data_IF_038153248366
#
_entry.id   IF_038153248366
#
_cell.length_a   1.000
_cell.length_b   1.000
_cell.length_c   1.000
_cell.angle_alpha   90.00
_cell.angle_beta   90.00
_cell.angle_gamma   90.00
#
_symmetry.space_group_name_H-M   'P 1'
#
loop_
_entity.id
_entity.type
_entity.pdbx_description
1 polymer ?
#
# COMPACT_ATOMS: atom_id res chain seq x y z
N UNK A 1 7.92 -27.97 21.16
CA UNK A 1 8.58 -28.69 19.48
C UNK A 1 7.13 -28.17 18.36
N UNK A 2 6.86 -27.35 17.53
CA UNK A 2 5.86 -27.37 17.23
C UNK A 2 6.32 -28.13 15.56
N UNK A 3 5.80 -29.46 15.62
CA UNK A 3 6.22 -30.48 14.84
C UNK A 3 5.31 -29.01 13.16
N UNK A 4 6.23 -29.03 12.20
CA UNK A 4 5.73 -28.49 11.39
C UNK A 4 4.67 -29.61 10.34
N UNK A 5 3.76 -28.35 9.19
CA UNK A 5 2.72 -28.80 8.43
C UNK A 5 3.72 -29.66 7.06
N UNK A 6 3.41 -30.65 6.85
CA UNK A 6 3.98 -30.78 5.35
C UNK A 6 2.84 -30.73 4.31
N UNK A 7 3.02 -29.47 3.83
CA UNK A 7 2.08 -28.85 2.81
C UNK A 7 2.24 -30.54 1.16
N UNK A 8 1.34 -30.91 0.66
CA UNK A 8 1.41 -31.66 -0.87
C UNK A 8 1.22 -30.30 -1.57
N UNK A 9 2.13 -30.91 -2.37
CA UNK A 9 2.47 -30.42 -3.55
C UNK A 9 1.35 -30.19 -4.86
N UNK A 10 0.15 -30.96 -4.48
CA UNK A 10 -0.72 -30.68 -5.36
C UNK A 10 -1.51 -29.32 -4.59
N UNK A 11 -2.40 -28.36 -5.98
CA UNK A 11 -2.68 -27.13 -5.02
C UNK A 11 -4.26 -27.06 -4.36
N UNK A 12 -5.62 -28.01 -4.83
CA UNK A 12 -6.21 -28.74 -4.05
C UNK A 12 -5.88 -29.30 -2.34
N UNK A 13 -5.09 -30.45 -2.63
CA UNK A 13 -4.44 -30.79 -1.30
C UNK A 13 -4.09 -30.21 -0.49
N UNK A 14 -3.18 -28.97 -0.75
CA UNK A 14 -2.62 -27.75 -0.16
C UNK A 14 -3.54 -27.16 0.33
N UNK A 15 -4.59 -26.50 -0.40
CA UNK A 15 -5.16 -25.18 0.40
C UNK A 15 -5.94 -25.98 1.02
N UNK A 16 -6.37 -26.91 1.49
CA UNK A 16 -7.43 -28.39 2.29
C UNK A 16 -6.30 -28.41 3.33
N UNK A 17 -5.15 -28.21 2.89
CA UNK A 17 -4.25 -28.89 4.11
C UNK A 17 -4.22 -27.56 5.35
N UNK A 18 -4.19 -26.15 4.82
CA UNK A 18 -3.83 -24.90 5.15
C UNK A 18 -5.30 -24.52 5.68
N UNK A 19 -6.27 -24.71 5.26
CA UNK A 19 -7.65 -24.46 5.68
C UNK A 19 -7.96 -24.96 7.18
N UNK A 20 -7.53 -26.42 6.87
CA UNK A 20 -8.08 -27.57 8.37
C UNK A 20 -6.72 -27.13 9.66
N UNK A 21 -5.58 -26.50 9.14
CA UNK A 21 -5.22 -25.72 10.15
C UNK A 21 -5.40 -24.42 10.48
N UNK A 22 -6.20 -24.08 10.03
CA UNK A 22 -6.81 -22.83 10.47
C UNK A 22 -6.86 -21.67 10.24
N UNK A 23 -5.72 -21.36 8.85
CA UNK A 23 -5.24 -21.20 7.74
C UNK A 23 -6.65 -20.32 7.04
N UNK A 24 -6.80 -18.89 6.62
CA UNK A 24 -8.00 -18.79 6.00
C UNK A 24 -7.25 -18.21 4.32
N UNK A 25 -7.53 -19.62 3.83
CA UNK A 25 -7.09 -18.95 2.41
C UNK A 25 -8.18 -18.79 1.05
N UNK A 26 -7.78 -18.31 0.12
CA UNK A 26 -8.40 -17.81 -0.97
C UNK A 26 -7.89 -18.48 -2.12
N UNK A 27 -8.86 -18.82 -3.31
CA UNK A 27 -8.25 -18.53 -4.67
C UNK A 27 -7.58 -17.42 -5.32
N UNK A 28 -6.43 -17.35 -6.11
CA UNK A 28 -6.11 -16.54 -6.77
C UNK A 28 -5.63 -16.73 -8.21
N UNK A 29 -5.79 -15.91 -9.15
CA UNK A 29 -5.25 -16.05 -10.59
C UNK A 29 -3.82 -16.54 -10.42
N UNK A 30 -3.27 -17.02 -12.20
CA UNK A 30 -1.83 -16.93 -12.15
C UNK A 30 -1.66 -15.40 -12.32
N UNK A 31 -1.89 -14.57 -12.49
CA UNK A 31 -2.44 -13.05 -12.85
C UNK A 31 -1.65 -12.09 -11.37
N UNK A 32 -1.60 -13.57 -10.43
CA UNK A 32 -1.71 -12.77 -9.09
C UNK A 32 -3.03 -11.80 -8.54
N UNK A 33 -3.96 -11.65 -9.29
CA UNK A 33 -5.48 -10.77 -9.64
C UNK A 33 -6.18 -12.22 -8.29
N UNK A 34 -6.86 -11.72 -7.33
CA UNK A 34 -8.41 -12.45 -6.98
C UNK A 34 -9.05 -12.72 -8.24
N UNK A 35 -9.97 -13.33 -7.96
CA UNK A 35 -11.06 -13.66 -9.21
C UNK A 35 -12.14 -12.40 -8.81
N UNK A 36 -12.73 -12.24 -10.23
CA UNK A 36 -13.73 -11.07 -9.90
C UNK A 36 -15.16 -10.84 -8.93
N UNK A 37 -15.48 -9.88 -8.91
CA UNK A 37 -16.52 -9.78 -8.04
C UNK A 37 -17.79 -9.92 -9.02
N UNK A 38 -18.42 -10.31 -8.64
CA UNK A 38 -20.47 -10.01 -9.19
C UNK A 38 -20.75 -8.82 -9.92
N UNK A 39 -21.89 -8.90 -10.37
CA UNK A 39 -21.85 -7.54 -10.47
C UNK A 39 -22.52 -6.39 -9.88
N UNK A 40 -22.92 -7.08 -8.59
CA UNK A 40 -23.59 -6.53 -7.78
C UNK A 40 -22.46 -5.88 -6.70
N UNK A 41 -21.49 -6.54 -6.61
CA UNK A 41 -20.22 -6.06 -6.26
C UNK A 41 -19.05 -5.34 -6.75
N UNK A 42 -19.27 -5.21 -8.25
CA UNK A 42 -18.29 -4.45 -9.12
C UNK A 42 -18.79 -3.32 -9.20
N UNK A 43 -18.03 -2.11 -8.82
CA UNK A 43 -18.01 -0.88 -9.14
C UNK A 43 -18.40 -0.06 -10.45
N UNK A 44 -18.00 -0.80 -11.52
CA UNK A 44 -18.28 -0.73 -12.73
C UNK A 44 -19.57 -1.23 -13.41
N UNK A 45 -20.25 -2.10 -12.79
CA UNK A 45 -21.55 -2.41 -13.14
C UNK A 45 -22.58 -1.45 -12.81
N UNK A 46 -23.92 -1.75 -13.53
CA UNK A 46 -24.63 -0.78 -13.56
C UNK A 46 -25.48 -1.42 -12.28
N UNK A 47 -25.20 -3.25 -11.80
CA UNK A 47 -26.35 -3.11 -10.57
C UNK A 47 -25.12 -3.22 -9.38
N UNK A 48 -24.08 -2.30 -8.95
CA UNK A 48 -23.26 -2.04 -8.57
C UNK A 48 -24.35 -1.66 -7.14
N UNK A 49 -24.52 -2.41 -5.78
CA UNK A 49 -24.67 -1.90 -4.61
C UNK A 49 -23.18 -1.22 -3.86
N UNK A 50 -23.71 -0.19 -3.35
CA UNK A 50 -22.81 0.30 -2.01
C UNK A 50 -22.48 -0.50 -0.88
N UNK A 51 -21.57 -1.00 -0.38
CA UNK A 51 -21.20 -1.75 0.50
C UNK A 51 -19.35 -1.58 1.19
N UNK A 52 -19.40 -1.89 2.17
CA UNK A 52 -18.00 -2.52 2.49
C UNK A 52 -17.58 -4.33 1.87
N UNK A 53 -16.29 -4.26 1.73
CA UNK A 53 -16.39 -6.14 1.74
C UNK A 53 -17.07 -6.52 2.79
N UNK A 54 -16.18 -6.41 4.08
CA UNK A 54 -16.82 -7.10 5.24
C UNK A 54 -18.29 -7.24 5.45
N UNK A 55 -18.80 -6.53 4.70
CA UNK A 55 -20.54 -6.52 5.03
C UNK A 55 -21.08 -7.09 3.58
N UNK A 56 -20.78 -7.17 2.77
CA UNK A 56 -20.80 -8.25 1.87
C UNK A 56 -22.15 -9.47 1.42
N UNK A 57 -23.32 -9.02 0.72
CA UNK A 57 -24.34 -9.78 1.13
C UNK A 57 -24.65 -10.54 -0.20
N UNK A 58 -24.06 -10.56 -0.89
CA UNK A 58 -24.25 -11.08 -2.26
C UNK A 58 -24.55 -12.57 -2.43
N UNK A 59 -23.87 -13.22 -1.51
CA UNK A 59 -23.65 -14.98 -1.52
C UNK A 59 -23.09 -15.39 -2.19
N UNK A 60 -22.42 -14.59 -3.24
CA UNK A 60 -21.01 -14.88 -3.94
C UNK A 60 -19.58 -15.20 -3.09
N UNK A 61 -19.26 -17.00 -3.17
CA UNK A 61 -18.05 -17.27 -2.30
C UNK A 61 -17.00 -16.26 -2.14
N UNK A 62 -16.11 -15.82 -3.75
CA UNK A 62 -15.45 -15.62 -4.01
C UNK A 62 -15.59 -13.95 -4.44
N UNK A 63 -16.47 -13.00 -3.74
CA UNK A 63 -16.75 -11.80 -3.87
C UNK A 63 -15.83 -10.84 -2.98
N UNK A 64 -14.99 -9.99 -3.06
CA UNK A 64 -13.82 -9.10 -2.50
C UNK A 64 -12.78 -10.00 -2.33
N UNK A 65 -12.35 -11.20 -3.65
CA UNK A 65 -10.91 -11.41 -3.32
C UNK A 65 -10.40 -12.02 -1.85
N UNK A 66 -9.99 -11.25 -1.28
CA UNK A 66 -8.76 -11.92 -0.01
C UNK A 66 -9.96 -11.78 0.99
N UNK A 67 -11.17 -10.77 1.19
CA UNK A 67 -11.99 -10.73 2.05
C UNK A 67 -12.76 -12.06 2.38
N UNK A 68 -12.89 -12.43 0.90
CA UNK A 68 -13.81 -14.02 0.79
C UNK A 68 -13.03 -15.15 1.65
N UNK A 69 -11.51 -14.87 2.25
CA UNK A 69 -10.86 -16.22 3.08
C UNK A 69 -11.30 -16.76 3.43
N UNK A 70 -11.32 -17.78 3.43
CA UNK A 70 -12.35 -19.15 4.39
C UNK A 70 -11.38 -19.78 5.04
N UNK A 71 -11.51 -20.66 6.26
CA UNK A 71 -11.09 -21.61 6.62
C UNK A 71 -12.51 -23.38 6.45
N UNK A 72 -13.57 -22.63 5.67
CA UNK A 72 -14.61 -23.89 5.62
C UNK A 72 -14.13 -24.73 4.25
N UNK A 73 -13.59 -26.51 4.64
CA UNK A 73 -12.92 -26.96 4.04
C UNK A 73 -13.61 -27.37 3.09
N UNK A 74 -15.16 -27.32 2.67
CA UNK A 74 -16.48 -27.74 1.63
C UNK A 74 -16.14 -27.08 0.91
N UNK A 75 -16.01 -25.50 1.54
CA UNK A 75 -16.09 -24.61 0.36
C UNK A 75 -14.74 -24.25 -0.58
N UNK A 76 -13.65 -24.84 0.35
CA UNK A 76 -12.22 -24.55 -0.36
C UNK A 76 -12.22 -26.15 -1.16
N UNK A 77 -12.61 -26.85 -0.57
CA UNK A 77 -12.79 -27.93 -1.84
C UNK A 77 -13.79 -27.62 -3.26
N UNK A 78 -15.06 -27.15 -3.09
CA UNK A 78 -15.53 -26.64 -4.14
C UNK A 78 -14.65 -25.48 -4.97
N UNK A 79 -14.30 -24.94 -4.72
CA UNK A 79 -13.40 -23.56 -5.22
C UNK A 79 -12.42 -24.20 -6.12
N UNK A 80 -11.50 -25.50 -5.29
CA UNK A 80 -10.49 -25.86 -6.03
C UNK A 80 -10.99 -27.50 -7.19
N UNK A 81 -12.35 -27.61 -6.69
CA UNK A 81 -12.88 -28.20 -8.28
C UNK A 81 -13.35 -27.49 -9.42
N UNK A 82 -13.37 -26.41 -8.99
CA UNK A 82 -14.24 -25.85 -10.34
C UNK A 82 -12.75 -25.34 -11.11
N UNK A 83 -11.38 -24.65 -10.12
CA UNK A 83 -10.47 -24.01 -10.48
C UNK A 83 -9.18 -25.20 -9.75
N UNK A 84 -8.91 -26.08 -10.46
CA UNK A 84 -8.24 -26.91 -10.08
C UNK A 84 -6.55 -26.57 -9.62
N UNK A 85 -5.96 -25.57 -10.73
CA UNK A 85 -5.41 -24.84 -11.10
C UNK A 85 -4.96 -23.45 -10.33
N UNK A 86 -5.64 -23.00 -9.83
CA UNK A 86 -5.74 -21.69 -8.85
C UNK A 86 -4.65 -21.86 -7.89
N UNK A 87 -3.82 -20.42 -7.81
CA UNK A 87 -2.87 -20.36 -6.90
C UNK A 87 -3.93 -20.15 -5.64
N UNK A 88 -3.26 -20.27 -4.50
CA UNK A 88 -3.53 -20.14 -2.87
C UNK A 88 -3.34 -19.17 -2.34
N UNK A 89 -4.44 -18.07 -2.36
CA UNK A 89 -3.83 -16.76 -1.39
C UNK A 89 -4.47 -16.50 -0.13
N UNK A 90 -3.57 -15.74 0.89
CA UNK A 90 -3.65 -15.57 1.91
C UNK A 90 -3.79 -14.52 2.60
N UNK A 91 -5.07 -13.94 3.14
CA UNK A 91 -4.38 -12.38 3.59
C UNK A 91 -4.10 -12.55 4.68
N UNK A 92 -2.94 -11.57 4.97
CA UNK A 92 -2.29 -11.11 5.94
C UNK A 92 -2.86 -10.76 7.19
N UNK A 93 -3.81 -10.09 7.53
CA UNK A 93 -4.50 -9.22 8.37
C UNK A 93 -5.36 -10.55 9.15
N UNK A 94 -5.88 -11.14 7.88
CA UNK A 94 -6.63 -12.33 8.92
C UNK A 94 -6.58 -13.53 9.13
N UNK A 95 -5.00 -13.57 8.92
CA UNK A 95 -4.32 -14.51 9.38
C UNK A 95 -3.67 -14.30 10.41
N UNK A 96 -3.81 -13.10 11.19
CA UNK A 96 -3.05 -12.27 12.29
C UNK A 96 -1.40 -12.66 11.58
N UNK A 97 -1.09 -12.34 10.33
CA UNK A 97 0.18 -12.44 9.94
C UNK A 97 1.03 -10.75 9.42
N UNK A 98 1.68 -10.84 9.31
CA UNK A 98 2.76 -9.42 9.21
C UNK A 98 3.74 -10.04 8.41
N UNK A 99 4.03 -9.55 6.92
CA UNK A 99 4.92 -9.96 6.41
C UNK A 99 5.98 -9.37 5.67
N UNK A 100 7.47 -9.43 5.36
CA UNK A 100 7.96 -8.86 4.55
C UNK A 100 8.57 -9.64 3.72
N UNK A 101 8.31 -8.92 1.86
CA UNK A 101 8.30 -9.25 0.97
C UNK A 101 9.16 -8.29 0.20
N UNK A 102 10.39 -9.68 0.20
CA UNK A 102 11.85 -9.04 -0.71
C UNK A 102 11.68 -9.61 -2.31
N UNK A 103 11.41 -8.86 -2.96
CA UNK A 103 11.85 -8.88 -4.05
C UNK A 103 13.45 -8.23 -4.80
N UNK A 104 14.29 -9.27 -5.34
CA UNK A 104 15.49 -9.12 -5.40
C UNK A 104 15.63 -8.36 -6.69
N UNK A 105 15.00 -8.46 -7.72
CA UNK A 105 14.40 -7.89 -9.01
C UNK A 105 14.37 -6.56 -8.54
N UNK A 106 14.05 -6.05 -8.08
CA UNK A 106 13.72 -4.30 -7.18
C UNK A 106 14.63 -3.76 -6.13
N UNK A 107 15.79 -4.35 -6.68
CA UNK A 107 16.88 -3.87 -5.09
C UNK A 107 16.39 -4.63 -3.47
N UNK A 108 15.42 -5.65 -3.64
CA UNK A 108 15.33 -6.03 -2.37
C UNK A 108 16.53 -6.73 -1.45
N UNK A 109 17.41 -7.11 -2.44
CA UNK A 109 18.42 -7.61 -1.18
C UNK A 109 19.59 -6.49 -0.47
N UNK A 110 19.82 -5.52 -1.56
CA UNK A 110 20.54 -4.34 -0.87
C UNK A 110 19.86 -3.87 -0.14
N UNK A 111 18.22 -3.65 -0.36
CA UNK A 111 17.65 -2.90 1.12
C UNK A 111 17.89 -4.05 2.05
N UNK A 112 17.77 -5.27 2.15
CA UNK A 112 17.67 -5.87 3.20
C UNK A 112 19.01 -5.62 4.30
N UNK A 113 19.53 -5.99 3.24
CA UNK A 113 21.77 -5.58 3.81
C UNK A 113 21.63 -4.09 4.62
N UNK A 114 21.06 -2.71 3.70
CA UNK A 114 21.14 -2.06 4.40
C UNK A 114 19.85 -2.07 5.98
N UNK A 115 18.91 -2.59 5.57
CA UNK A 115 18.39 -2.91 6.90
C UNK A 115 19.13 -3.20 8.18
N UNK A 116 19.44 -4.63 8.08
CA UNK A 116 19.99 -5.10 8.46
C UNK A 116 21.51 -4.69 9.02
N UNK A 117 22.09 -3.91 8.42
CA UNK A 117 23.39 -2.79 8.70
C UNK A 117 22.86 -2.13 9.82
N UNK A 118 21.49 -1.52 9.68
CA UNK A 118 21.02 -0.76 10.81
C UNK A 118 20.07 -1.06 11.92
N UNK A 119 19.87 -2.32 12.17
CA UNK A 119 18.48 -2.82 12.94
C UNK A 119 18.90 -4.16 13.50
N UNK A 120 20.58 -4.73 13.31
CA UNK A 120 20.64 -6.42 13.19
C UNK A 120 19.78 -7.16 12.02
N UNK A 121 20.48 -8.48 12.39
CA UNK A 121 19.80 -9.48 11.64
C UNK A 121 18.42 -9.55 11.97
N UNK A 122 17.28 -9.59 11.44
CA UNK A 122 16.29 -9.76 11.40
C UNK A 122 15.87 -11.10 12.07
N UNK A 123 14.97 -11.21 13.32
CA UNK A 123 14.44 -12.44 13.86
C UNK A 123 13.98 -13.61 12.78
N UNK A 124 14.70 -14.62 13.20
CA UNK A 124 13.83 -15.90 12.11
C UNK A 124 12.67 -16.41 12.85
N UNK A 125 11.82 -16.74 11.67
CA UNK A 125 10.31 -17.17 11.37
C UNK A 125 10.12 -18.30 10.04
N UNK A 126 8.86 -18.14 10.37
CA UNK A 126 8.55 -18.59 8.99
C UNK A 126 9.17 -17.95 8.00
N UNK A 127 9.79 -18.34 6.75
CA UNK A 127 9.98 -17.82 5.65
C UNK A 127 9.49 -18.60 4.42
N UNK A 128 9.38 -18.39 2.95
CA UNK A 128 8.69 -18.97 2.03
C UNK A 128 9.58 -17.93 0.67
N UNK A 129 9.83 -18.94 -0.06
CA UNK A 129 11.22 -18.70 -1.15
C UNK A 129 9.95 -18.40 -1.93
N UNK A 130 9.71 -17.60 -3.06
CA UNK A 130 9.30 -17.03 -3.55
C UNK A 130 9.20 -17.91 -5.84
N UNK A 131 8.21 -17.99 -5.96
CA UNK A 131 8.63 -18.62 -7.23
C UNK A 131 9.98 -17.55 -8.53
N UNK A 132 9.68 -16.68 -7.90
CA UNK A 132 10.64 -15.69 -8.77
C UNK A 132 12.10 -15.19 -8.27
N UNK A 133 12.45 -15.85 -6.96
CA UNK A 133 13.55 -15.77 -6.11
C UNK A 133 13.28 -14.64 -4.71
N UNK A 134 12.55 -14.15 -4.60
CA UNK A 134 11.76 -13.51 -3.64
C UNK A 134 11.57 -14.51 -2.65
N UNK A 135 11.85 -13.39 -1.20
CA UNK A 135 11.81 -14.03 -0.01
C UNK A 135 10.63 -13.23 1.06
N UNK A 136 9.25 -14.17 1.12
CA UNK A 136 8.68 -13.46 2.03
C UNK A 136 9.03 -14.02 3.40
N UNK A 137 9.18 -13.14 4.20
CA UNK A 137 9.19 -13.38 6.40
C UNK A 137 8.33 -13.06 6.94
N UNK A 138 7.71 -13.99 7.34
CA UNK A 138 6.29 -14.35 7.74
C UNK A 138 6.22 -14.41 9.69
N UNK A 139 5.58 -12.87 10.19
CA UNK A 139 6.05 -12.70 11.65
C UNK A 139 4.46 -12.79 12.17
N UNK A 140 4.16 -12.81 13.22
CA UNK A 140 2.97 -12.66 14.00
C UNK A 140 2.59 -11.19 13.75
N UNK A 141 1.52 -10.58 13.84
CA UNK A 141 0.73 -9.66 13.28
C UNK A 141 0.79 -8.59 14.65
N UNK A 142 1.42 -7.43 14.97
CA UNK A 142 2.07 -6.35 15.89
C UNK A 142 0.10 -5.45 16.17
N UNK A 143 -1.15 -6.00 15.28
CA UNK A 143 -2.04 -5.53 15.72
C UNK A 143 -2.53 -3.70 15.40
N UNK A 144 -1.61 -3.50 14.99
CA UNK A 144 -1.36 -1.65 14.50
C UNK A 144 -1.07 -2.01 12.95
N UNK A 145 -1.75 -1.21 12.16
CA UNK A 145 -1.41 -0.84 10.94
C UNK A 145 0.45 -0.54 10.81
N UNK A 146 0.71 -1.02 9.35
CA UNK A 146 2.40 -0.93 9.20
C UNK A 146 2.65 -0.26 7.79
N UNK A 147 3.31 0.71 7.82
CA UNK A 147 3.43 1.40 6.51
C UNK A 147 3.63 0.34 5.33
N UNK A 148 3.26 0.77 4.14
CA UNK A 148 3.37 -0.48 2.63
C UNK A 148 4.65 -0.51 2.23
N UNK A 149 5.45 0.87 2.47
CA UNK A 149 7.16 0.35 1.85
C UNK A 149 8.21 0.53 2.84
N UNK A 150 8.74 -0.37 2.96
CA UNK A 150 10.32 0.67 3.82
C UNK A 150 11.32 0.85 3.17
N UNK A 151 11.05 1.10 1.80
CA UNK A 151 12.52 0.91 0.34
C UNK A 151 12.43 0.58 -0.77
N UNK A 152 12.95 0.53 -1.71
CA UNK A 152 13.02 -0.55 -3.25
C UNK A 152 12.82 -1.99 -2.72
N UNK A 153 11.75 -2.80 -3.56
CA UNK A 153 12.02 -4.26 -3.25
C UNK A 153 11.75 -4.51 -2.33
N UNK A 154 11.63 -4.19 -0.94
CA UNK A 154 10.65 -4.41 -0.09
C UNK A 154 9.36 -3.63 0.32
N UNK A 155 8.81 -4.74 0.49
CA UNK A 155 7.05 -4.25 0.86
C UNK A 155 6.72 -5.04 1.81
N UNK A 156 5.83 -4.11 3.03
CA UNK A 156 5.46 -4.88 4.08
C UNK A 156 4.23 -5.01 4.15
N UNK A 157 3.97 -6.48 3.96
CA UNK A 157 2.38 -6.67 3.42
C UNK A 157 1.08 -7.13 4.80
N UNK A 158 0.25 -6.43 5.64
CA UNK A 158 -0.12 -6.55 6.81
C UNK A 158 -1.72 -6.39 5.85
N UNK A 159 -2.35 -5.02 5.26
CA UNK A 159 -3.50 -4.92 4.53
C UNK A 159 -4.07 -5.92 3.19
N UNK A 160 -2.90 -6.45 3.01
CA UNK A 160 -2.77 -7.33 1.56
C UNK A 160 -3.03 -8.89 1.74
N UNK A 161 -2.22 -9.23 1.17
CA UNK A 161 -2.05 -11.19 0.83
C UNK A 161 -0.92 -11.66 0.33
N UNK A 162 -0.65 -13.06 0.74
CA UNK A 162 0.38 -13.48 0.08
C UNK A 162 -0.30 -14.51 -0.68
N UNK A 163 0.66 -15.10 -1.73
CA UNK A 163 0.50 -16.52 -2.10
C UNK A 163 1.42 -17.47 -1.51
N UNK A 164 0.83 -18.65 -1.15
CA UNK A 164 1.38 -19.99 -0.51
C UNK A 164 1.67 -21.09 -1.40
N UNK A 165 3.02 -21.70 -0.70
CA UNK A 165 3.57 -22.83 -1.13
C UNK A 165 2.60 -23.91 -1.32
N UNK A 166 1.91 -24.78 -2.68
CA UNK A 166 2.83 -24.62 -3.52
C UNK A 166 2.59 -24.13 -4.81
N UNK A 167 1.81 -22.59 -4.76
CA UNK A 167 1.27 -21.82 -5.75
C UNK A 167 2.39 -21.29 -7.42
N UNK A 168 2.22 -21.04 -7.71
CA UNK A 168 2.50 -20.78 -9.26
C UNK A 168 3.20 -19.79 -9.45
N UNK A 169 4.50 -19.29 -9.73
CA UNK A 169 4.94 -17.44 -9.63
C UNK A 169 4.67 -17.43 -11.16
N UNK A 170 4.64 -16.09 -12.06
CA UNK A 170 4.67 -15.93 -12.85
C UNK A 170 5.70 -16.14 -13.80
N UNK A 171 6.99 -16.29 -13.02
CA UNK A 171 7.90 -16.92 -13.60
C UNK A 171 8.23 -18.04 -14.15
N UNK A 172 7.30 -19.39 -13.57
CA UNK A 172 7.10 -20.38 -13.74
C UNK A 172 7.35 -21.30 -12.43
N UNK A 173 8.34 -20.74 -11.78
CA UNK A 173 8.80 -21.03 -10.33
C UNK A 173 7.96 -21.61 -9.40
N UNK A 174 7.93 -22.12 -8.31
CA UNK A 174 6.76 -22.37 -7.41
C UNK A 174 7.06 -21.63 -6.04
N UNK A 175 6.04 -21.30 -5.32
CA UNK A 175 6.61 -21.01 -3.68
C UNK A 175 6.78 -22.28 -3.08
N UNK A 176 7.96 -21.83 -1.66
CA UNK A 176 8.31 -23.23 -1.25
C UNK A 176 8.46 -22.64 -0.17
N UNK A 177 8.44 -23.45 1.06
CA UNK A 177 8.53 -23.06 2.51
C UNK A 177 10.14 -23.45 2.53
N UNK A 178 10.83 -22.60 3.04
CA UNK A 178 12.50 -22.42 3.51
C UNK A 178 12.15 -23.41 4.76
N UNK A 179 14.19 -23.94 4.32
CA UNK A 179 13.98 -24.94 5.36
C UNK A 179 13.89 -26.46 5.62
N UNK A 180 13.02 -27.14 5.84
CA UNK A 180 12.76 -28.23 5.92
C UNK A 180 11.38 -28.73 4.51
N UNK A 181 11.09 -27.19 3.96
CA UNK A 181 9.73 -27.31 3.35
C UNK A 181 8.01 -27.76 3.98
N UNK A 182 8.78 -27.70 5.18
CA UNK A 182 7.26 -27.82 5.82
C UNK A 182 6.52 -26.52 6.51
N UNK A 183 5.58 -26.34 6.66
CA UNK A 183 4.81 -24.78 6.74
C UNK A 183 4.76 -24.97 8.25
N UNK A 184 5.38 -23.75 9.01
CA UNK A 184 5.69 -23.38 10.79
C UNK A 184 4.90 -22.26 11.01
N UNK A 185 4.06 -22.86 11.58
CA UNK A 185 3.37 -21.02 12.27
C UNK A 185 4.07 -20.25 12.74
N UNK A 186 3.93 -19.01 12.22
CA UNK A 186 4.52 -17.82 12.56
C UNK A 186 4.50 -18.00 14.24
N UNK A 187 5.22 -18.23 14.86
CA UNK A 187 5.50 -17.82 16.82
C UNK A 187 6.27 -16.83 16.81
N UNK A 188 6.92 -16.21 15.81
CA UNK A 188 7.92 -14.93 16.56
C UNK A 188 7.01 -13.36 16.06
N UNK A 189 7.17 -12.65 17.04
CA UNK A 189 6.53 -11.30 16.67
C UNK A 189 7.14 -10.47 15.57
N UNK A 190 6.32 -9.53 15.35
CA UNK A 190 7.03 -8.61 14.57
C UNK A 190 8.00 -7.74 15.31
N UNK A 191 9.09 -7.49 14.55
CA UNK A 191 10.39 -6.76 15.41
C UNK A 191 9.95 -5.71 15.52
N UNK A 192 9.55 -5.07 17.03
CA UNK A 192 9.09 -3.66 17.33
C UNK A 192 10.25 -2.58 16.74
N UNK A 193 11.46 -3.10 16.08
CA UNK A 193 12.22 -1.58 15.55
C UNK A 193 11.74 -1.67 13.94
N UNK A 194 10.89 -2.26 13.66
CA UNK A 194 10.12 -1.80 12.30
C UNK A 194 8.77 -1.29 12.50
N UNK A 195 8.49 -1.34 13.59
CA UNK A 195 7.20 -0.22 13.58
C UNK A 195 7.72 0.90 13.09
N UNK A 196 6.66 1.96 12.64
CA UNK A 196 6.87 3.33 12.73
C UNK A 196 7.51 4.17 13.40
N UNK A 197 8.08 4.24 14.19
CA UNK A 197 8.71 5.30 15.38
C UNK A 197 7.42 5.92 14.98
N UNK A 198 6.59 6.29 16.28
CA UNK A 198 5.48 7.87 16.42
C UNK A 198 6.84 8.45 16.09
N UNK A 199 7.22 9.64 15.56
CA UNK A 199 7.64 10.61 15.25
C UNK A 199 7.35 11.68 16.30
N UNK A 200 7.79 11.55 17.96
CA UNK A 200 7.20 12.25 19.09
C UNK A 200 6.49 13.34 18.11
N UNK A 201 5.60 13.67 18.07
CA UNK A 201 4.68 14.96 17.78
C UNK A 201 5.34 16.43 18.49
N UNK A 202 5.74 17.06 17.57
CA UNK A 202 6.54 18.09 18.47
C UNK A 202 5.13 18.30 19.74
N UNK A 203 5.58 18.57 20.79
CA UNK A 203 4.89 18.94 21.73
C UNK A 203 3.69 20.14 21.26
N UNK A 204 2.38 19.24 21.36
CA UNK A 204 1.53 20.65 20.81
C UNK A 204 1.84 21.93 20.38
N UNK A 205 2.55 22.47 20.02
CA UNK A 205 2.97 23.89 19.87
C UNK A 205 1.80 24.55 20.62
N UNK A 206 1.73 25.09 21.60
CA UNK A 206 0.60 25.49 22.29
C UNK A 206 0.03 26.16 21.38
N UNK A 207 -1.35 26.16 21.30
CA UNK A 207 -2.19 27.04 19.97
C UNK A 207 -1.98 27.81 20.84
N UNK A 208 -1.34 28.95 20.81
CA UNK A 208 -1.44 30.06 21.49
C UNK A 208 -2.39 30.92 21.06
N UNK A 209 -3.92 30.36 21.49
CA UNK A 209 -5.40 30.86 21.29
C UNK A 209 -5.14 32.34 21.57
N UNK A 210 -4.85 32.95 20.82
CA UNK A 210 -4.70 34.41 20.75
C UNK A 210 -6.06 34.51 20.83
N UNK A 211 -6.22 35.57 22.01
CA UNK A 211 -7.34 35.94 22.58
C UNK A 211 -8.46 36.45 21.00
N UNK A 212 -9.82 36.26 21.03
CA UNK A 212 -10.88 36.87 19.90
C UNK A 212 -10.95 38.24 19.95
N UNK A 213 -9.52 38.79 20.47
CA UNK A 213 -9.42 40.52 20.29
C UNK A 213 -10.04 40.50 18.87
N UNK A 214 -11.04 41.22 18.52
CA UNK A 214 -12.08 41.94 17.38
C UNK A 214 -10.48 43.30 17.04
N UNK A 215 -9.70 42.42 15.52
CA UNK A 215 -8.79 43.35 14.84
C UNK A 215 -9.38 43.01 13.76
N UNK A 216 -10.43 43.70 12.72
CA UNK A 216 -10.48 43.99 11.63
C UNK A 216 -9.19 44.84 11.26
N UNK A 217 -8.56 43.77 10.70
CA UNK A 217 -7.19 44.60 9.74
C UNK A 217 -7.17 43.09 8.90
N UNK A 218 -8.15 43.89 7.74
CA UNK A 218 -7.65 43.55 5.96
C UNK A 218 -6.77 42.16 5.61
N UNK A 219 -7.22 41.33 5.70
CA UNK A 219 -6.81 40.20 4.75
C UNK A 219 -6.69 40.64 3.22
N UNK A 220 -5.53 40.60 2.38
CA UNK A 220 -5.85 40.63 1.14
C UNK A 220 -6.47 40.19 0.46
N UNK A 221 -7.95 40.21 0.01
CA UNK A 221 -8.42 40.01 -0.67
C UNK A 221 -9.05 38.89 -0.04
N UNK A 222 -10.61 38.32 -0.15
CA UNK A 222 -11.78 39.20 -0.84
C UNK A 222 -11.39 38.18 -2.14
N UNK A 223 -12.24 36.89 -2.14
CA UNK A 223 -11.99 36.44 -3.49
C UNK A 223 -11.35 36.37 -4.65
N UNK A 224 -10.20 37.36 -4.57
CA UNK A 224 -9.35 37.33 -5.68
C UNK A 224 -8.90 35.66 -6.04
N UNK A 225 -8.65 35.36 -7.55
CA UNK A 225 -8.10 34.22 -7.96
C UNK A 225 -6.52 34.59 -8.50
N UNK A 226 -5.78 32.89 -7.93
CA UNK A 226 -4.56 32.64 -8.06
C UNK A 226 -3.87 33.35 -9.44
N UNK A 227 -3.19 34.21 -9.31
CA UNK A 227 -2.34 34.47 -10.83
C UNK A 227 -1.07 33.41 -10.63
N UNK A 228 -0.28 33.17 -11.69
CA UNK A 228 1.07 32.53 -12.00
C UNK A 228 2.37 33.00 -11.08
N UNK A 229 2.43 34.42 -10.43
CA UNK A 229 3.29 35.15 -9.49
C UNK A 229 2.62 34.72 -8.29
N UNK A 230 1.30 35.00 -7.52
CA UNK A 230 0.65 33.93 -6.57
C UNK A 230 1.48 32.79 -5.83
N UNK A 231 1.25 31.83 -7.22
CA UNK A 231 1.46 30.39 -6.74
C UNK A 231 3.02 30.12 -6.52
N UNK A 232 3.91 31.15 -7.24
CA UNK A 232 5.44 30.98 -7.66
C UNK A 232 5.74 31.62 -5.94
N UNK A 233 5.25 32.53 -5.44
CA UNK A 233 5.23 33.19 -4.54
C UNK A 233 5.32 32.70 -3.15
N UNK A 234 3.87 31.53 -3.36
CA UNK A 234 3.69 30.68 -2.16
C UNK A 234 4.58 29.65 -2.45
N UNK A 235 5.39 28.99 -3.53
CA UNK A 235 6.03 28.26 -3.36
C UNK A 235 7.23 28.67 -2.57
N UNK A 236 8.02 29.83 -2.68
CA UNK A 236 9.05 30.75 -2.53
C UNK A 236 8.92 30.88 -0.74
N UNK A 237 7.81 30.98 -0.69
CA UNK A 237 7.37 31.68 1.07
C UNK A 237 7.60 29.80 1.84
N UNK A 238 8.08 28.91 0.81
CA UNK A 238 8.07 27.40 1.78
C UNK A 238 8.72 27.41 2.40
N UNK A 239 8.87 26.67 4.25
CA UNK A 239 10.01 26.03 4.75
C UNK A 239 10.30 25.27 4.79
N UNK A 240 11.63 24.63 5.26
CA UNK A 240 12.37 23.57 5.35
C UNK A 240 11.42 22.57 5.43
N UNK A 241 11.55 21.47 4.89
CA UNK A 241 10.31 20.50 5.07
C UNK A 241 8.89 20.35 4.48
N UNK A 242 8.30 21.60 3.76
CA UNK A 242 6.92 21.58 3.39
C UNK A 242 7.38 22.03 1.81
N UNK A 243 8.12 22.28 1.39
CA UNK A 243 8.72 22.58 -0.31
C UNK A 243 8.22 21.58 -1.22
N UNK A 244 8.28 20.63 -1.22
CA UNK A 244 6.79 19.34 -1.91
C UNK A 244 6.04 19.36 -1.97
N UNK A 245 5.27 19.85 -1.09
CA UNK A 245 3.85 20.25 -0.60
C UNK A 245 3.20 20.92 -1.40
N UNK A 246 4.08 22.46 -1.11
CA UNK A 246 3.65 23.23 -1.34
C UNK A 246 3.89 23.95 -3.43
N UNK A 247 5.05 23.07 -3.86
CA UNK A 247 5.11 22.99 -4.83
C UNK A 247 3.95 22.24 -5.60
N UNK A 248 3.72 21.30 -4.99
CA UNK A 248 2.91 20.19 -5.61
C UNK A 248 1.51 20.71 -5.48
N UNK A 249 1.04 21.85 -4.57
CA UNK A 249 -0.36 22.62 -4.33
C UNK A 249 -0.59 23.53 -5.34
N UNK A 250 0.83 24.21 -5.82
CA UNK A 250 0.60 25.15 -6.63
C UNK A 250 0.91 24.33 -8.04
N UNK A 251 1.12 23.42 -8.01
CA UNK A 251 1.06 23.13 -9.87
C UNK A 251 -0.02 22.52 -10.21
N UNK A 252 -1.09 21.97 -8.99
CA UNK A 252 -2.40 21.21 -9.09
C UNK A 252 -3.16 22.49 -9.83
N UNK A 253 -2.97 24.13 -8.86
CA UNK A 253 -3.72 24.87 -8.97
C UNK A 253 -3.58 25.44 -10.13
N UNK A 254 -2.13 25.74 -10.70
CA UNK A 254 -2.18 26.31 -12.21
C UNK A 254 -2.69 25.11 -13.25
N UNK A 255 -2.74 23.66 -13.09
CA UNK A 255 -3.19 22.83 -13.98
C UNK A 255 -4.89 23.40 -14.03
N UNK A 256 -5.81 23.57 -13.01
CA UNK A 256 -6.80 24.00 -12.28
C UNK A 256 -7.43 25.21 -13.26
N UNK A 257 -6.14 26.05 -13.15
CA UNK A 257 -6.45 27.51 -13.70
C UNK A 257 -6.19 27.47 -15.05
N UNK A 258 -5.44 27.13 -15.61
CA UNK A 258 -5.44 26.92 -17.22
C UNK A 258 -6.77 26.24 -18.30
N UNK A 259 -7.00 25.27 -17.18
CA UNK A 259 -8.23 24.05 -17.79
C UNK A 259 -9.51 25.07 -17.94
N UNK A 260 -9.43 26.44 -16.97
CA UNK A 260 -10.39 27.51 -17.46
C UNK A 260 -10.08 28.44 -17.96
N UNK A 261 -8.56 28.47 -18.49
CA UNK A 261 -8.55 29.49 -19.73
C UNK A 261 -8.17 30.73 -18.84
N UNK A 262 -7.75 30.43 -17.15
CA UNK A 262 -7.21 31.94 -16.54
C UNK A 262 -6.16 32.39 -15.83
N UNK A 263 -5.23 31.22 -16.88
CA UNK A 263 -3.38 31.28 -16.46
C UNK A 263 -3.02 30.78 -18.02
N UNK A 264 -1.75 31.19 -17.99
CA UNK A 264 -1.00 30.30 -19.25
C UNK A 264 -0.31 29.11 -18.64
N UNK A 265 -0.55 27.71 -19.24
CA UNK A 265 0.01 26.97 -17.88
C UNK A 265 1.72 26.83 -18.36
N UNK A 266 2.01 26.78 -19.38
CA UNK A 266 3.86 26.85 -19.64
C UNK A 266 4.07 28.40 -19.10
N UNK A 267 3.54 29.19 -18.88
CA UNK A 267 4.02 30.07 -18.13
C UNK A 267 3.99 30.12 -16.74
N UNK A 268 2.83 29.66 -16.33
CA UNK A 268 3.00 28.64 -14.42
C UNK A 268 4.12 27.70 -13.85
N UNK A 269 4.28 26.73 -15.47
CA UNK A 269 5.38 25.55 -16.06
C UNK A 269 6.98 26.31 -15.42
N UNK A 270 6.98 26.94 -15.91
CA UNK A 270 8.32 27.31 -16.18
C UNK A 270 8.51 28.59 -15.03
N UNK A 271 7.62 29.44 -14.36
CA UNK A 271 7.90 29.95 -13.04
C UNK A 271 7.58 29.06 -11.71
N UNK A 272 6.91 27.62 -11.79
CA UNK A 272 7.18 26.71 -10.59
C UNK A 272 8.39 26.00 -10.48
N UNK A 273 9.35 25.81 -11.98
CA UNK A 273 10.25 25.15 -11.93
C UNK A 273 11.56 26.27 -10.89
N UNK A 274 11.24 27.11 -11.87
CA UNK A 274 12.53 27.81 -11.56
C UNK A 274 12.06 28.35 -9.69
N UNK A 275 11.00 28.62 -9.27
CA UNK A 275 10.72 28.92 -7.82
C UNK A 275 11.04 27.32 -6.79
N UNK A 276 11.22 26.09 -7.60
CA UNK A 276 11.60 24.79 -7.01
C UNK A 276 13.05 24.76 -6.93
N UNK A 277 13.47 24.98 -7.70
CA UNK A 277 14.92 25.23 -7.98
C UNK A 277 15.58 26.06 -7.27
N UNK A 278 14.65 27.28 -6.68
CA UNK A 278 15.34 28.13 -5.83
C UNK A 278 15.01 27.71 -3.75
N UNK A 279 13.89 26.96 -3.92
CA UNK A 279 14.04 26.29 -2.82
C UNK A 279 14.26 24.64 -2.53
N UNK A 280 15.56 24.60 -3.22
CA UNK A 280 16.52 23.48 -3.31
C UNK A 280 15.65 22.03 -3.80
N UNK A 281 14.41 22.11 -4.73
CA UNK A 281 14.13 20.83 -5.64
C UNK A 281 14.79 20.60 -6.66
N UNK A 282 15.29 19.35 -6.91
CA UNK A 282 15.99 18.34 -8.28
C UNK A 282 14.69 19.19 -8.86
N UNK A 283 15.61 19.55 -10.55
CA UNK A 283 14.60 19.47 -12.04
C UNK A 283 14.04 18.63 -12.16
N UNK A 284 14.50 17.56 -12.27
CA UNK A 284 13.80 15.78 -12.17
C UNK A 284 12.33 15.82 -11.16
N UNK A 285 12.60 16.11 -9.54
CA UNK A 285 11.95 16.16 -8.97
C UNK A 285 10.21 16.92 -9.40
N UNK A 286 10.74 17.95 -9.62
CA UNK A 286 9.61 18.93 -9.73
C UNK A 286 8.97 19.07 -10.77
N UNK A 287 9.99 18.33 -12.19
CA UNK A 287 9.17 18.12 -13.60
C UNK A 287 7.66 17.03 -13.20
N UNK A 288 8.96 15.62 -12.40
CA UNK A 288 7.25 15.11 -12.40
C UNK A 288 6.07 15.03 -11.48
N UNK A 289 6.57 15.84 -10.35
CA UNK A 289 5.63 16.30 -9.46
C UNK A 289 4.82 17.45 -10.55
N UNK A 290 5.23 18.53 -11.18
CA UNK A 290 4.18 18.77 -12.20
C UNK A 290 3.58 18.11 -13.16
N UNK A 291 3.91 17.27 -13.73
CA UNK A 291 3.44 16.02 -14.66
C UNK A 291 2.32 15.52 -13.92
N UNK A 292 2.42 14.59 -12.73
CA UNK A 292 1.68 14.29 -12.03
C UNK A 292 0.24 14.94 -11.28
N UNK A 293 0.67 16.11 -11.09
CA UNK A 293 -0.49 17.14 -11.28
C UNK A 293 -1.87 17.39 -12.08
N UNK A 294 -1.59 16.61 -13.44
CA UNK A 294 -2.29 16.92 -14.43
C UNK A 294 -3.23 15.84 -13.96
N UNK A 295 -3.19 15.25 -13.39
CA UNK A 295 -3.89 13.36 -13.77
C UNK A 295 -4.95 13.91 -12.44
N UNK A 296 -4.99 14.82 -11.57
CA UNK A 296 -5.80 14.09 -10.29
C UNK A 296 -7.07 15.35 -10.51
N UNK A 297 -8.24 14.65 -10.26
CA UNK A 297 -9.90 15.51 -10.55
C UNK A 297 -9.55 16.55 -8.85
N UNK A 298 -10.10 17.62 -9.39
CA UNK A 298 -10.20 18.72 -8.32
C UNK A 298 -10.74 18.75 -7.09
N UNK A 299 -11.46 17.40 -6.68
CA UNK A 299 -12.47 17.30 -5.84
C UNK A 299 -12.21 16.65 -4.37
N UNK A 300 -11.37 17.47 -4.17
CA UNK A 300 -10.34 17.44 -2.60
C UNK A 300 -10.64 18.79 -2.14
N UNK A 301 -11.70 19.44 -2.18
CA UNK A 301 -12.08 20.47 -1.08
C UNK A 301 -11.73 20.75 0.07
N UNK A 302 -10.08 21.11 0.07
CA UNK A 302 -9.33 21.39 1.70
C UNK A 302 -10.02 22.36 2.61
N UNK A 303 -11.01 21.67 3.33
CA UNK A 303 -11.04 22.62 4.71
C UNK A 303 -10.06 22.36 6.04
N UNK A 304 -9.24 23.25 5.78
CA UNK A 304 -8.83 23.29 7.10
C UNK A 304 -8.01 25.13 6.95
#
# INVERSE_FOLDING_TARGET
>A
MTDGLRIPTALPAAAETYAAAGIKVFRVRRSKAPYANCPRCDRQSSLYTKHRPEDCQCGIPTCHGFHAATTDIDLVRRWWREEPDANIGAPCKLNGWAVIDIDPRNGGRESLQALEKRVGVLPGTTMQITGGDGLHIVYRSPGVDLPGLLGPGIDFKHNGYILLAPSLHASGGRYQWAGSGDYLAPTTDWPLFLLPRKKARPAPTVKHRFPVQERRQQRPGGGRMWTTADLVQHVMDSRDGNRNNAFFFAACRAHELAEQNLLSLSEAEAGLLSAASAVGLTDSEARASFDSAATRPGDRGWVA
#
